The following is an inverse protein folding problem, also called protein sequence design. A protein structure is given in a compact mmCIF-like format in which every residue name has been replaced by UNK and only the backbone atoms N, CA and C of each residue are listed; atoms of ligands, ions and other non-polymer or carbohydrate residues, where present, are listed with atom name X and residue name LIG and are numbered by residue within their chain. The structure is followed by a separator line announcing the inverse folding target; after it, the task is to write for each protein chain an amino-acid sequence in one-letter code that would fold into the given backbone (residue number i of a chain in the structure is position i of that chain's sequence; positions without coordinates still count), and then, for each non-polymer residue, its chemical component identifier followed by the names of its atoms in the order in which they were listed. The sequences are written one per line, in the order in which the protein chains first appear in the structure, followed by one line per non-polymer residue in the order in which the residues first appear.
data_IF_435096973683
#
_entry.id   IF_435096973683
#
_cell.length_a   1.000
_cell.length_b   1.000
_cell.length_c   1.000
_cell.angle_alpha   90.00
_cell.angle_beta   90.00
_cell.angle_gamma   90.00
#
_symmetry.space_group_name_H-M   'P 1'
#
loop_
_entity.id
_entity.type
_entity.pdbx_description
1 polymer ?
#
# COMPACT_ATOMS: atom_id res chain seq x y z
N UNK A 1 -51.10 -6.99 16.95
CA UNK A 1 -50.23 -6.00 17.59
C UNK A 1 -50.64 -4.95 18.90
N UNK A 2 -49.92 -5.01 19.91
CA UNK A 2 -50.65 -3.67 21.05
C UNK A 2 -49.32 -2.33 20.63
N UNK A 3 -50.39 -1.60 20.51
CA UNK A 3 -50.16 -0.08 20.66
C UNK A 3 -49.14 0.34 21.58
N UNK A 4 -49.09 -0.13 22.55
CA UNK A 4 -47.78 0.07 23.45
C UNK A 4 -46.93 -0.65 23.43
N UNK A 5 -46.37 -1.57 22.52
CA UNK A 5 -45.51 -2.00 22.36
C UNK A 5 -44.87 -1.69 21.20
N UNK A 6 -45.32 -1.07 20.17
CA UNK A 6 -45.38 -0.17 19.16
C UNK A 6 -44.63 1.38 19.46
N UNK A 7 -45.69 1.99 20.64
CA UNK A 7 -44.79 3.45 21.30
C UNK A 7 -43.63 2.81 21.82
N UNK A 8 -43.49 1.87 22.46
CA UNK A 8 -42.41 1.52 22.66
C UNK A 8 -40.97 1.30 22.05
N UNK A 9 -41.33 0.48 20.74
CA UNK A 9 -40.05 0.69 19.88
C UNK A 9 -39.78 1.97 18.98
N UNK A 10 -40.95 2.74 19.29
CA UNK A 10 -40.65 4.13 18.70
C UNK A 10 -39.93 4.84 19.30
N UNK A 11 -39.78 4.90 21.05
CA UNK A 11 -39.10 5.55 21.58
C UNK A 11 -37.57 4.94 21.24
N UNK A 12 -37.64 3.38 21.33
CA UNK A 12 -36.03 2.85 21.70
C UNK A 12 -35.45 3.09 20.33
N UNK A 13 -36.53 3.27 18.81
CA UNK A 13 -35.62 3.74 17.70
C UNK A 13 -34.92 4.89 18.26
N UNK A 14 -35.70 6.10 18.89
CA UNK A 14 -36.02 7.34 18.54
C UNK A 14 -34.14 7.33 19.27
N UNK A 15 -34.22 7.03 20.97
CA UNK A 15 -33.23 6.75 21.69
C UNK A 15 -31.94 6.81 20.69
N UNK A 16 -32.00 5.15 19.62
CA UNK A 16 -31.02 5.01 19.06
C UNK A 16 -30.52 5.67 17.66
N UNK A 17 -31.57 6.73 17.63
CA UNK A 17 -31.27 7.91 16.26
C UNK A 17 -30.46 8.89 17.10
N UNK A 18 -30.91 9.15 18.26
CA UNK A 18 -30.04 9.93 18.89
C UNK A 18 -28.41 10.11 19.61
N UNK A 19 -28.33 8.49 19.65
CA UNK A 19 -27.20 7.88 20.04
C UNK A 19 -25.64 7.54 19.08
N UNK A 20 -26.35 7.95 17.52
CA UNK A 20 -25.33 7.65 16.25
C UNK A 20 -24.46 8.42 17.26
N UNK A 21 -22.98 8.17 16.46
CA UNK A 21 -21.84 9.20 16.45
C UNK A 21 -22.34 10.09 14.90
N UNK A 22 -21.90 11.47 15.33
CA UNK A 22 -21.85 12.07 13.79
C UNK A 22 -21.29 11.78 12.99
N UNK A 23 -21.77 11.45 11.55
CA UNK A 23 -21.12 11.02 10.70
C UNK A 23 -19.72 12.43 10.01
N UNK A 24 -18.69 11.74 9.59
CA UNK A 24 -17.37 12.30 9.41
C UNK A 24 -18.26 13.46 8.64
N UNK A 25 -18.73 12.91 7.27
CA UNK A 25 -19.63 13.72 6.42
C UNK A 25 -20.22 15.19 7.15
N UNK A 26 -20.96 15.59 8.32
CA UNK A 26 -21.61 16.22 9.15
C UNK A 26 -20.95 16.89 10.07
N UNK A 27 -20.00 16.62 10.19
CA UNK A 27 -18.63 17.56 10.58
C UNK A 27 -18.38 18.86 10.59
N UNK A 28 -17.98 19.89 11.15
CA UNK A 28 -17.26 21.25 11.07
C UNK A 28 -16.21 20.61 10.15
N UNK A 29 -16.08 21.75 9.10
CA UNK A 29 -15.00 21.75 8.37
C UNK A 29 -13.74 21.76 8.79
N UNK A 30 -13.51 22.33 9.78
CA UNK A 30 -12.26 22.48 10.56
C UNK A 30 -11.89 20.92 11.69
N UNK A 31 -12.95 20.27 11.95
CA UNK A 31 -12.88 19.10 12.45
C UNK A 31 -13.02 17.90 11.96
N UNK A 32 -13.45 17.89 10.91
CA UNK A 32 -13.09 17.01 9.12
C UNK A 32 -11.99 16.91 8.72
N UNK A 33 -11.42 18.55 9.10
CA UNK A 33 -9.73 18.33 8.15
C UNK A 33 -8.93 17.62 9.24
N UNK A 34 -9.16 17.89 10.64
CA UNK A 34 -8.12 17.36 11.40
C UNK A 34 -8.72 15.67 11.61
N UNK A 35 -9.78 15.29 11.36
CA UNK A 35 -10.22 13.78 12.07
C UNK A 35 -9.36 13.30 9.85
N UNK A 36 -9.42 13.90 8.83
CA UNK A 36 -8.54 13.45 8.10
C UNK A 36 -7.18 13.37 8.45
N UNK A 37 -6.45 14.35 8.74
CA UNK A 37 -4.75 14.21 8.56
C UNK A 37 -4.62 13.34 9.31
N UNK A 38 -5.48 12.95 11.16
CA UNK A 38 -4.91 12.15 11.61
C UNK A 38 -5.33 10.54 11.34
N UNK A 39 -6.73 10.38 10.34
CA UNK A 39 -6.79 9.24 9.66
C UNK A 39 -5.32 9.07 8.81
N UNK A 40 -4.83 10.09 7.91
CA UNK A 40 -3.93 9.84 7.09
C UNK A 40 -2.58 9.56 7.75
N UNK A 41 -2.45 9.83 8.62
CA UNK A 41 -1.49 10.25 9.88
C UNK A 41 -0.96 8.14 10.32
N UNK A 42 -2.56 7.91 11.11
CA UNK A 42 -2.56 6.85 11.33
C UNK A 42 -2.17 5.19 10.13
N UNK A 43 -3.14 5.72 8.73
CA UNK A 43 -2.95 4.65 7.40
C UNK A 43 -1.41 4.92 7.25
N UNK A 44 -0.27 5.77 7.31
CA UNK A 44 1.04 5.96 7.23
C UNK A 44 1.36 4.81 8.10
N UNK A 45 1.37 5.13 9.53
CA UNK A 45 1.82 4.70 10.71
C UNK A 45 2.08 3.35 10.72
N UNK A 46 0.95 2.62 10.35
CA UNK A 46 0.12 0.93 10.07
C UNK A 46 0.81 1.24 8.53
N UNK A 47 0.84 1.33 7.39
CA UNK A 47 1.97 0.76 6.42
C UNK A 47 3.24 0.80 6.54
N UNK A 48 3.57 1.28 7.38
CA UNK A 48 5.01 1.78 7.86
C UNK A 48 5.59 0.27 8.52
N UNK A 49 4.51 0.32 9.61
CA UNK A 49 4.61 -0.66 10.26
C UNK A 49 4.22 -2.44 9.94
N UNK A 50 3.62 -2.37 8.78
CA UNK A 50 3.15 -3.73 7.71
C UNK A 50 4.36 -3.79 6.84
N UNK A 51 5.24 -2.82 6.62
CA UNK A 51 6.51 -2.94 5.65
C UNK A 51 7.62 -3.32 6.85
N UNK A 52 7.75 -2.58 8.13
CA UNK A 52 8.68 -2.99 8.55
C UNK A 52 8.57 -4.55 9.36
N UNK A 53 7.05 -5.11 9.87
CA UNK A 53 6.69 -6.33 10.32
C UNK A 53 6.65 -7.26 9.41
N UNK A 54 7.10 -6.95 8.43
CA UNK A 54 7.18 -8.06 7.05
C UNK A 54 5.88 -9.08 6.27
N UNK A 55 4.80 -8.83 7.06
CA UNK A 55 3.73 -9.39 6.31
C UNK A 55 3.06 -8.25 5.60
N UNK A 56 3.74 -7.61 4.34
CA UNK A 56 2.95 -7.40 3.06
C UNK A 56 1.95 -7.96 2.85
N UNK A 57 0.54 -7.72 2.89
CA UNK A 57 -0.83 -7.84 2.26
C UNK A 57 -0.49 -8.30 0.73
N UNK A 58 -1.50 -9.33 0.06
CA UNK A 58 -0.69 -9.08 -1.12
C UNK A 58 -2.41 -8.61 -1.94
N UNK A 59 -2.11 -7.23 -1.72
CA UNK A 59 -3.21 -6.26 -2.47
C UNK A 59 -2.66 -5.76 -3.95
N UNK A 60 -3.37 -5.59 -4.54
CA UNK A 60 -2.96 -5.37 -6.13
C UNK A 60 -1.74 -4.27 -6.04
N UNK A 61 -1.97 -2.79 -4.70
CA UNK A 61 -0.59 -1.92 -5.18
C UNK A 61 0.25 -2.76 -4.15
N UNK A 62 0.29 -3.49 -3.46
CA UNK A 62 1.38 -4.11 -3.27
C UNK A 62 1.76 -5.03 -3.78
N UNK A 63 1.35 -5.71 -4.69
CA UNK A 63 2.09 -6.46 -5.91
C UNK A 63 2.78 -5.39 -6.89
N UNK A 64 1.95 -4.57 -7.74
CA UNK A 64 2.67 -4.26 -8.43
C UNK A 64 3.91 -3.45 -8.10
N UNK A 65 4.20 -2.81 -6.36
CA UNK A 65 5.18 -2.02 -5.87
C UNK A 65 6.26 -3.16 -5.60
N UNK A 66 5.76 -4.18 -5.01
CA UNK A 66 6.87 -5.95 -5.26
C UNK A 66 7.45 -6.06 -6.39
N UNK A 67 6.79 -6.08 -7.75
CA UNK A 67 6.92 -6.21 -8.71
C UNK A 67 8.04 -5.45 -9.71
N UNK A 68 7.85 -4.03 -9.14
CA UNK A 68 8.66 -2.85 -9.84
C UNK A 68 10.06 -2.76 -9.15
N UNK A 69 10.22 -3.26 -7.67
CA UNK A 69 11.33 -3.95 -6.32
C UNK A 69 12.12 -4.95 -7.36
N UNK A 70 11.06 -5.52 -7.79
CA UNK A 70 12.00 -7.01 -8.28
C UNK A 70 12.56 -6.58 -9.68
N UNK A 71 12.07 -6.10 -10.55
CA UNK A 71 12.34 -5.22 -11.72
C UNK A 71 13.74 -4.52 -11.72
N UNK A 72 13.78 -3.47 -10.45
CA UNK A 72 14.98 -3.04 -10.32
C UNK A 72 16.13 -3.75 -9.99
N UNK A 73 15.92 -5.31 -9.16
CA UNK A 73 16.80 -6.22 -8.58
C UNK A 73 17.53 -6.44 -9.85
N UNK A 74 16.49 -6.45 -11.13
CA UNK A 74 16.99 -7.53 -12.08
C UNK A 74 18.03 -7.16 -13.38
N UNK A 75 17.41 -5.69 -13.47
CA UNK A 75 17.93 -4.53 -13.47
C UNK A 75 19.63 -4.01 -13.17
N UNK A 76 19.05 -4.27 -11.88
CA UNK A 76 21.10 -3.65 -11.02
C UNK A 76 21.78 -5.25 -11.06
N UNK A 77 21.61 -6.20 -11.00
CA UNK A 77 22.66 -7.26 -11.23
C UNK A 77 22.78 -7.75 -12.91
N UNK A 78 21.65 -7.49 -13.88
CA UNK A 78 22.06 -7.88 -15.02
C UNK A 78 21.23 -9.16 -15.54
N UNK A 79 20.23 -9.31 -14.66
CA UNK A 79 19.93 -11.24 -14.88
C UNK A 79 18.54 -11.02 -15.68
N UNK A 80 18.66 -12.92 -15.87
CA UNK A 80 17.24 -13.01 -16.89
C UNK A 80 16.36 -11.98 -17.01
N UNK A 81 15.79 -11.52 -18.27
CA UNK A 81 15.02 -10.30 -18.80
C UNK A 81 15.13 -9.19 -18.19
N UNK A 82 16.67 -8.68 -17.96
CA UNK A 82 16.87 -7.15 -17.80
C UNK A 82 17.16 -6.62 -19.40
N UNK A 83 17.39 -7.02 -20.20
CA UNK A 83 16.75 -6.81 -21.61
C UNK A 83 15.82 -6.58 -22.10
N UNK A 84 14.64 -7.65 -21.79
CA UNK A 84 13.21 -7.06 -21.99
C UNK A 84 12.59 -5.64 -21.43
N UNK A 85 12.96 -5.77 -20.04
CA UNK A 85 12.96 -4.34 -19.00
C UNK A 85 13.33 -3.05 -19.94
N UNK A 86 14.58 -3.23 -20.10
CA UNK A 86 15.13 -2.19 -21.32
C UNK A 86 14.34 -1.87 -22.21
N UNK A 87 14.30 -2.64 -23.08
CA UNK A 87 13.46 -2.79 -24.15
C UNK A 87 11.97 -2.41 -24.21
N UNK A 88 11.05 -2.72 -22.57
CA UNK A 88 10.02 -2.17 -22.37
C UNK A 88 9.88 -0.63 -22.09
N UNK A 89 11.13 0.08 -21.18
CA UNK A 89 11.51 1.35 -21.19
C UNK A 89 11.47 2.11 -22.33
N UNK A 90 12.23 1.50 -23.04
CA UNK A 90 12.86 2.41 -24.79
C UNK A 90 11.18 2.48 -25.18
N UNK A 91 10.77 1.47 -25.37
CA UNK A 91 8.54 1.52 -25.99
C UNK A 91 8.43 2.56 -25.53
N UNK A 92 8.14 2.54 -23.53
CA UNK A 92 7.02 3.03 -23.20
C UNK A 92 7.57 4.94 -22.97
N UNK A 93 8.61 5.15 -23.26
CA UNK A 93 9.30 6.57 -23.45
C UNK A 93 9.78 7.31 -24.49
N UNK A 94 10.01 6.21 -25.63
CA UNK A 94 10.50 6.83 -26.42
C UNK A 94 11.91 7.37 -26.59
N UNK A 95 12.42 7.64 -25.03
CA UNK A 95 13.91 8.69 -25.20
C UNK A 95 15.26 7.76 -25.07
N UNK A 96 16.12 8.31 -26.02
CA UNK A 96 17.37 7.42 -26.12
C UNK A 96 18.05 7.31 -24.90
N UNK A 97 18.49 6.21 -24.63
CA UNK A 97 19.46 6.51 -23.30
C UNK A 97 19.08 6.32 -21.85
N UNK A 98 17.45 6.42 -21.87
CA UNK A 98 17.22 5.99 -20.73
C UNK A 98 17.08 4.83 -20.10
N UNK A 99 16.74 3.80 -20.69
CA UNK A 99 17.22 2.46 -20.34
C UNK A 99 18.73 2.35 -19.83
N UNK A 100 19.61 2.68 -20.27
CA UNK A 100 20.63 2.51 -19.92
C UNK A 100 21.30 3.52 -18.35
N UNK A 101 20.27 4.87 -18.28
CA UNK A 101 20.29 5.81 -16.94
C UNK A 101 19.95 4.66 -16.04
N UNK A 102 18.56 4.04 -16.09
CA UNK A 102 18.08 3.88 -15.23
C UNK A 102 18.03 2.15 -14.70
N UNK A 103 19.24 1.15 -15.62
CA UNK A 103 20.34 0.35 -15.28
C UNK A 103 21.04 0.62 -14.31
N UNK A 104 22.38 1.80 -14.64
CA UNK A 104 22.90 2.33 -13.69
C UNK A 104 22.45 3.46 -12.78
N UNK A 105 21.09 3.67 -12.77
CA UNK A 105 20.85 4.07 -11.25
C UNK A 105 20.31 3.00 -10.35
N UNK A 106 19.88 2.15 -10.88
CA UNK A 106 19.62 1.12 -9.76
C UNK A 106 20.70 0.08 -10.03
N UNK A 107 21.91 -0.36 -10.40
CA UNK A 107 23.08 -0.62 -9.93
C UNK A 107 23.95 0.35 -8.74
N UNK A 108 23.40 1.48 -9.31
CA UNK A 108 24.26 2.66 -8.21
C UNK A 108 23.62 2.92 -6.68
N UNK A 109 22.46 2.23 -6.67
CA UNK A 109 21.47 2.51 -5.37
C UNK A 109 20.43 3.47 -5.41
N UNK A 110 20.88 4.24 -6.65
CA UNK A 110 19.72 5.68 -6.57
C UNK A 110 18.80 5.28 -6.92
N UNK A 111 18.52 4.43 -7.70
CA UNK A 111 17.11 3.80 -7.98
C UNK A 111 16.70 2.53 -6.92
N UNK A 112 16.41 2.29 -6.12
CA UNK A 112 16.48 1.65 -4.99
C UNK A 112 15.13 1.03 -4.32
N UNK A 113 14.95 -0.61 -4.44
CA UNK A 113 13.57 -1.15 -3.89
C UNK A 113 13.19 -0.81 -2.86
N UNK A 114 11.87 -0.47 -2.61
CA UNK A 114 11.82 -0.16 -1.05
C UNK A 114 10.36 -0.98 -0.17
N UNK A 115 9.86 -1.51 -0.75
CA UNK A 115 9.08 -2.80 0.16
C UNK A 115 10.26 -4.15 0.60
N UNK A 116 10.24 -4.48 -0.76
CA UNK A 116 11.27 -5.70 -1.19
C UNK A 116 12.32 -5.65 -1.57
N UNK A 117 13.31 -6.29 -0.56
CA UNK A 117 15.43 -5.95 -0.84
C UNK A 117 15.50 -7.42 -0.84
N UNK A 118 16.85 -7.54 -1.64
CA UNK A 118 17.45 -9.09 -1.82
C UNK A 118 17.52 -9.84 -0.43
N UNK A 119 17.99 -9.24 0.28
CA UNK A 119 17.87 -9.68 1.60
C UNK A 119 16.95 -10.29 2.57
N UNK A 120 15.40 -9.96 2.18
CA UNK A 120 14.86 -10.18 2.77
C UNK A 120 13.77 -11.01 1.91
N UNK A 121 14.45 -11.45 0.28
CA UNK A 121 13.56 -12.39 -0.29
C UNK A 121 14.47 -13.50 0.24
N UNK A 122 16.02 -13.59 0.23
CA UNK A 122 16.87 -14.86 0.66
C UNK A 122 15.97 -15.08 2.54
N UNK A 123 16.41 -14.13 2.84
CA UNK A 123 15.33 -14.75 4.17
C UNK A 123 14.27 -15.46 4.39
N UNK A 124 13.15 -14.88 3.50
CA UNK A 124 12.31 -15.58 3.58
C UNK A 124 11.62 -17.13 2.82
N UNK A 125 13.01 -16.69 1.77
CA UNK A 125 13.34 -18.02 0.56
C UNK A 125 13.76 -19.08 1.75
N UNK A 126 14.45 -18.80 2.57
CA UNK A 126 15.11 -19.73 3.32
C UNK A 126 14.42 -20.27 4.78
N UNK A 127 13.39 -19.30 5.02
CA UNK A 127 11.90 -20.17 6.23
C UNK A 127 11.61 -20.84 5.43
N UNK A 128 10.70 -20.42 4.36
CA UNK A 128 9.77 -21.32 3.73
C UNK A 128 10.31 -23.16 3.08
N UNK A 129 11.92 -23.03 2.83
CA UNK A 129 12.71 -24.54 2.77
C UNK A 129 12.95 -24.94 3.87
N UNK A 130 13.19 -24.26 5.26
CA UNK A 130 13.32 -24.71 6.20
C UNK A 130 12.03 -25.47 7.13
N UNK A 131 11.03 -25.51 6.22
CA UNK A 131 9.50 -25.94 7.11
C UNK A 131 8.87 -26.22 6.15
#
# INVERSE_FOLDING_TARGET
MDNAQTAALYAALTAAKEARPTAVRDLPKAERQTYQAEASKARRARRKAEREGGDLKPTPANIYAVLADISLMVLATGGPGADALKSGLAAAFGLPGLPMSVEARARSGDLAPKLVTAARLRARAKAVAGN
#
